data_IF_919317226134
#
_entry.id   IF_919317226134
#
_cell.length_a   1.000
_cell.length_b   1.000
_cell.length_c   1.000
_cell.angle_alpha   90.00
_cell.angle_beta   90.00
_cell.angle_gamma   90.00
#
_symmetry.space_group_name_H-M   'P 1'
#
loop_
_entity.id
_entity.type
_entity.pdbx_description
1 polymer ?
#
# COMPACT_ATOMS: atom_id res chain seq x y z
N UNK A 1 5.55 9.61 4.85
CA UNK A 1 7.09 9.07 5.70
C UNK A 1 8.29 9.07 5.20
N UNK A 2 9.34 8.93 5.95
CA UNK A 2 10.98 8.97 5.29
C UNK A 2 11.04 8.17 4.40
N UNK A 3 11.10 7.98 2.66
CA UNK A 3 11.73 7.82 1.81
C UNK A 3 12.06 6.16 2.32
N UNK A 4 12.51 5.68 3.01
CA UNK A 4 13.61 4.49 3.27
C UNK A 4 12.69 3.79 4.53
N UNK A 5 11.65 4.45 4.80
CA UNK A 5 11.24 3.55 5.60
C UNK A 5 9.97 2.29 4.79
N UNK A 6 9.23 2.95 3.40
CA UNK A 6 8.79 2.66 2.61
C UNK A 6 9.53 1.26 1.58
N UNK A 7 10.74 2.16 1.33
CA UNK A 7 11.92 1.27 0.66
C UNK A 7 12.11 -0.13 1.85
N UNK A 8 12.04 -0.01 2.94
CA UNK A 8 12.25 -0.97 4.02
C UNK A 8 11.74 -2.05 3.74
N UNK A 9 10.17 -2.03 4.36
CA UNK A 9 9.62 -2.59 4.17
C UNK A 9 8.42 -3.55 2.66
N UNK A 10 8.79 -2.90 1.92
CA UNK A 10 9.42 -3.37 0.73
C UNK A 10 10.44 -4.57 0.63
N UNK A 11 11.32 -4.11 0.90
CA UNK A 11 12.29 -5.00 0.71
C UNK A 11 12.15 -6.21 1.89
N UNK A 12 11.34 -5.77 2.70
CA UNK A 12 11.36 -7.20 3.71
C UNK A 12 10.16 -8.26 3.17
N UNK A 13 8.54 -7.62 2.68
CA UNK A 13 7.75 -8.28 1.82
C UNK A 13 8.36 -9.05 0.97
N UNK A 14 9.38 -8.51 0.36
CA UNK A 14 9.67 -9.24 -1.01
C UNK A 14 10.58 -10.41 -0.66
N UNK A 15 11.40 -10.41 0.66
CA UNK A 15 12.49 -11.07 0.77
C UNK A 15 11.73 -12.60 1.83
N UNK A 16 10.70 -12.30 2.12
CA UNK A 16 9.65 -13.39 3.09
C UNK A 16 9.51 -14.28 1.89
N UNK A 17 9.54 -15.54 2.03
CA UNK A 17 8.87 -16.32 1.40
C UNK A 17 7.37 -16.84 1.58
N UNK A 18 7.03 -16.55 2.82
CA UNK A 18 5.57 -16.68 3.06
C UNK A 18 5.22 -15.46 2.64
N UNK A 19 5.12 -14.61 2.40
CA UNK A 19 4.73 -13.10 1.52
C UNK A 19 5.07 -13.42 -0.11
N UNK A 20 5.82 -14.16 -0.33
CA UNK A 20 5.99 -14.10 -1.63
C UNK A 20 5.11 -15.62 -2.02
N UNK A 21 4.61 -16.51 -1.68
CA UNK A 21 3.55 -17.81 -1.79
C UNK A 21 2.13 -17.11 -1.88
N UNK A 22 1.84 -15.70 -1.40
CA UNK A 22 0.58 -15.14 -1.17
C UNK A 22 -0.17 -14.80 -3.03
N UNK A 23 -1.29 -15.27 -3.31
CA UNK A 23 -1.76 -15.39 -4.53
C UNK A 23 -1.34 -13.74 -5.02
N UNK A 24 -1.92 -12.57 -4.15
CA UNK A 24 -1.82 -10.99 -4.28
C UNK A 24 -0.10 -10.95 -4.67
N UNK A 25 0.85 -11.30 -3.66
CA UNK A 25 2.08 -11.39 -4.17
C UNK A 25 2.52 -11.74 -5.66
N UNK A 26 2.37 -12.78 -6.04
CA UNK A 26 2.32 -13.06 -7.10
C UNK A 26 1.63 -12.53 -8.67
N UNK A 27 0.35 -11.99 -7.80
CA UNK A 27 0.01 -11.54 -9.10
C UNK A 27 -0.08 -9.52 -9.55
N UNK A 28 0.96 -9.17 -8.20
CA UNK A 28 1.85 -7.67 -8.39
C UNK A 28 0.64 -7.20 -7.77
N UNK A 29 -0.29 -7.76 -7.17
CA UNK A 29 -1.58 -6.94 -6.37
C UNK A 29 -1.22 -6.52 -4.36
N UNK A 30 0.00 -6.07 -4.43
CA UNK A 30 0.57 -5.55 -3.01
C UNK A 30 0.81 -4.40 -3.00
N UNK A 31 -0.07 -3.64 -2.10
CA UNK A 31 -0.10 -1.57 -2.17
C UNK A 31 0.97 -1.53 -1.21
N UNK A 32 1.35 -0.37 -0.99
CA UNK A 32 2.40 -0.25 0.84
C UNK A 32 1.81 1.38 0.40
N UNK A 33 0.99 1.59 1.65
CA UNK A 33 0.42 3.04 1.97
C UNK A 33 0.56 4.19 3.15
N UNK A 34 0.53 5.04 3.23
CA UNK A 34 0.99 5.76 4.18
C UNK A 34 0.12 5.68 5.59
N UNK A 35 0.23 4.80 6.72
CA UNK A 35 -0.52 4.25 7.45
C UNK A 35 -0.77 5.86 8.04
N UNK A 36 -0.47 7.45 8.15
CA UNK A 36 -0.90 8.21 9.07
C UNK A 36 -1.85 8.39 8.08
N UNK A 37 -2.32 8.78 6.87
CA UNK A 37 -3.64 8.54 5.93
C UNK A 37 -4.94 8.00 6.60
N UNK A 38 -4.22 6.35 6.16
CA UNK A 38 -5.01 5.38 6.50
C UNK A 38 -5.47 4.76 7.54
N UNK A 39 -4.74 4.84 8.62
CA UNK A 39 -4.41 4.44 10.20
C UNK A 39 -5.08 5.47 11.35
N UNK A 40 -4.54 6.68 10.83
CA UNK A 40 -4.23 7.93 12.07
C UNK A 40 -5.26 8.60 11.48
N UNK A 41 -5.76 9.28 10.58
CA UNK A 41 -6.89 10.52 10.21
C UNK A 41 -7.74 10.11 10.15
N UNK A 42 -9.17 10.57 10.35
CA UNK A 42 -10.63 10.14 10.60
C UNK A 42 -11.33 11.38 10.04
N UNK A 43 -12.38 11.19 9.32
CA UNK A 43 -13.15 12.02 9.01
C UNK A 43 -13.91 12.10 7.32
N UNK A 44 -14.28 13.31 7.05
CA UNK A 44 -15.06 13.11 5.28
C UNK A 44 -13.85 13.34 4.18
N UNK A 45 -12.69 14.51 5.14
CA UNK A 45 -11.39 14.78 4.42
C UNK A 45 -10.74 13.86 4.26
N UNK A 46 -10.25 12.92 5.30
CA UNK A 46 -9.72 11.78 4.61
C UNK A 46 -10.20 10.57 4.46
N UNK A 47 -11.71 10.18 4.34
CA UNK A 47 -12.11 9.67 4.01
C UNK A 47 -12.62 10.04 1.94
N UNK A 48 -12.31 10.77 1.72
CA UNK A 48 -12.10 11.06 0.26
C UNK A 48 -10.34 11.18 -0.20
N UNK A 49 -9.43 11.62 0.48
CA UNK A 49 -7.99 11.26 0.38
C UNK A 49 -7.99 9.67 0.03
N UNK A 50 -8.31 8.61 0.96
CA UNK A 50 -8.43 7.29 0.98
C UNK A 50 -9.31 6.72 -0.12
N UNK A 51 -10.18 7.57 -1.00
CA UNK A 51 -10.92 6.93 -2.08
C UNK A 51 -10.18 7.44 -3.41
N UNK A 52 -9.97 8.58 -3.26
CA UNK A 52 -8.97 9.00 -4.26
C UNK A 52 -7.34 8.01 -4.38
N UNK A 53 -6.64 7.55 -3.29
CA UNK A 53 -5.78 6.93 -3.49
C UNK A 53 -6.20 5.42 -3.48
N UNK A 54 -7.43 5.29 -3.23
CA UNK A 54 -7.48 3.27 -4.01
C UNK A 54 -8.34 3.74 -5.59
N UNK A 55 -8.37 4.57 -5.60
CA UNK A 55 -8.66 4.76 -7.69
C UNK A 55 -7.37 4.80 -8.69
N UNK A 56 -6.46 5.81 -7.91
CA UNK A 56 -4.88 5.59 -8.32
C UNK A 56 -4.04 4.74 -8.27
N UNK A 57 -4.48 3.64 -7.41
CA UNK A 57 -3.90 2.24 -7.62
C UNK A 57 -4.57 0.95 -8.20
N UNK A 58 -6.32 1.35 -8.34
CA UNK A 58 -7.48 0.24 -8.84
C UNK A 58 -7.12 0.54 -10.45
N UNK A 59 -7.15 2.00 -10.71
CA UNK A 59 -8.24 1.86 -12.04
C UNK A 59 -6.30 2.71 -12.82
N UNK A 60 -5.78 3.24 -12.81
CA UNK A 60 -4.17 2.62 -13.31
C UNK A 60 -3.22 1.83 -13.25
N UNK A 61 -3.84 0.63 -13.31
CA UNK A 61 -2.95 -0.57 -13.46
C UNK A 61 -3.38 -1.51 -15.07
N UNK A 62 -2.59 -1.19 -15.66
CA UNK A 62 -2.28 -2.05 -17.24
C UNK A 62 -2.05 -3.64 -17.18
#
# INVERSE_FOLDING_TARGET
>A
MRQDAISHIQRVWQQNPITQSLPASRSGQVYFLDAYLFYNIRGPLAARLILDKIRELLVYHP
#
